data_IF_874866864686
#
_entry.id   IF_874866864686
#
_cell.length_a   1.000
_cell.length_b   1.000
_cell.length_c   1.000
_cell.angle_alpha   90.00
_cell.angle_beta   90.00
_cell.angle_gamma   90.00
#
_symmetry.space_group_name_H-M   'P 1'
#
loop_
_entity.id
_entity.type
_entity.pdbx_description
1 polymer ?
#
# COMPACT_ATOMS: atom_id res chain seq x y z
N UNK A 1 14.26 -15.61 -10.70
CA UNK A 1 14.44 -16.64 -11.47
C UNK A 1 13.39 -17.87 -11.33
N UNK A 2 13.38 -18.20 -9.90
CA UNK A 2 12.82 -19.18 -9.44
C UNK A 2 11.26 -18.79 -9.96
N UNK A 3 10.87 -18.13 -9.85
CA UNK A 3 9.21 -18.11 -9.75
C UNK A 3 9.34 -18.29 -11.38
N UNK A 4 9.94 -17.62 -12.01
CA UNK A 4 9.72 -17.55 -13.55
C UNK A 4 9.98 -18.99 -13.97
N UNK A 5 10.83 -19.96 -13.58
CA UNK A 5 11.38 -21.32 -14.06
C UNK A 5 10.08 -22.32 -13.38
N UNK A 6 9.22 -21.97 -12.43
CA UNK A 6 7.98 -22.62 -11.95
C UNK A 6 6.69 -22.37 -12.81
N UNK A 7 6.88 -21.25 -13.16
CA UNK A 7 5.13 -20.22 -14.00
C UNK A 7 5.21 -20.84 -15.65
N UNK A 8 4.59 -20.72 -15.93
CA UNK A 8 4.22 -20.80 -17.44
C UNK A 8 4.44 -19.54 -17.97
N UNK A 9 5.55 -19.97 -18.95
CA UNK A 9 6.01 -18.07 -19.49
C UNK A 9 5.07 -17.15 -20.56
N UNK A 10 3.48 -17.60 -20.52
CA UNK A 10 2.69 -17.27 -20.91
C UNK A 10 2.20 -16.48 -19.39
N UNK A 11 2.02 -17.00 -18.15
CA UNK A 11 1.44 -16.27 -17.90
C UNK A 11 1.83 -15.24 -17.01
N UNK A 12 0.73 -13.70 -17.27
CA UNK A 12 0.81 -12.56 -16.76
C UNK A 12 0.95 -12.08 -15.44
N UNK A 13 -0.21 -12.61 -14.85
CA UNK A 13 -0.70 -12.45 -13.63
C UNK A 13 -0.36 -13.33 -12.77
N UNK A 14 0.25 -13.06 -11.56
CA UNK A 14 0.53 -14.04 -10.44
C UNK A 14 -0.60 -13.46 -8.94
N UNK A 15 -1.17 -14.58 -8.62
CA UNK A 15 -1.81 -14.20 -7.28
C UNK A 15 -1.12 -14.43 -6.22
N UNK A 16 -0.80 -13.79 -5.11
CA UNK A 16 -0.12 -13.37 -4.05
C UNK A 16 -1.37 -13.71 -3.12
N UNK A 17 -0.87 -14.31 -2.21
CA UNK A 17 -1.71 -14.77 -0.63
C UNK A 17 -1.00 -14.89 0.28
N UNK A 18 -0.58 -13.68 0.85
CA UNK A 18 -0.08 -13.25 2.08
C UNK A 18 0.39 -12.61 2.73
N UNK A 19 0.39 -12.81 3.94
CA UNK A 19 0.07 -11.27 5.08
C UNK A 19 0.88 -10.56 4.98
N UNK A 20 1.20 -9.24 5.67
CA UNK A 20 2.00 -8.15 5.71
C UNK A 20 3.23 -8.53 6.43
N UNK A 21 4.37 -8.14 5.88
CA UNK A 21 5.46 -8.59 5.82
C UNK A 21 6.41 -9.02 5.30
N UNK A 22 7.79 -9.92 5.66
CA UNK A 22 9.17 -9.70 4.78
C UNK A 22 8.85 -10.80 3.61
N UNK A 23 8.13 -11.81 3.67
CA UNK A 23 7.12 -12.29 2.52
C UNK A 23 6.32 -11.91 1.54
N UNK A 24 5.48 -11.43 1.77
CA UNK A 24 4.97 -10.47 0.44
C UNK A 24 5.82 -9.29 0.12
N UNK A 25 6.59 -8.99 0.39
CA UNK A 25 7.19 -8.13 0.41
C UNK A 25 8.52 -8.73 -0.59
N UNK A 26 8.71 -9.72 -0.58
CA UNK A 26 9.78 -10.70 -1.47
C UNK A 26 8.98 -10.97 -2.51
N UNK A 27 8.03 -12.02 -1.88
CA UNK A 27 7.04 -11.71 -3.33
C UNK A 27 6.37 -11.47 -4.70
N UNK A 28 6.11 -9.84 -4.16
CA UNK A 28 5.82 -8.52 -4.94
C UNK A 28 6.57 -8.29 -5.51
N UNK A 29 7.91 -8.00 -4.89
CA UNK A 29 9.39 -7.80 -5.86
C UNK A 29 9.84 -8.70 -6.61
N UNK A 30 9.59 -10.14 -6.33
CA UNK A 30 9.61 -11.34 -7.71
C UNK A 30 9.15 -11.32 -8.60
N UNK A 31 7.69 -10.75 -8.85
CA UNK A 31 6.99 -10.97 -9.42
C UNK A 31 7.01 -9.53 -11.01
N UNK A 32 6.78 -8.46 -9.36
CA UNK A 32 7.46 -7.05 -10.21
C UNK A 32 8.67 -7.19 -11.50
N UNK A 33 9.65 -7.80 -10.56
CA UNK A 33 11.10 -7.85 -11.03
C UNK A 33 11.19 -8.98 -12.23
N UNK A 34 10.29 -9.88 -12.27
CA UNK A 34 9.79 -10.89 -13.32
C UNK A 34 9.20 -10.46 -14.15
N UNK A 35 8.50 -9.15 -14.78
CA UNK A 35 8.10 -8.64 -15.43
C UNK A 35 6.35 -8.92 -15.71
N UNK A 36 5.83 -9.44 -14.54
CA UNK A 36 4.66 -9.79 -14.35
C UNK A 36 3.89 -8.93 -13.33
N UNK A 37 2.40 -8.87 -13.41
CA UNK A 37 1.46 -8.32 -12.67
C UNK A 37 1.17 -9.11 -11.33
N UNK A 38 1.31 -7.98 -10.30
CA UNK A 38 1.25 -8.96 -8.81
C UNK A 38 -0.60 -8.79 -8.61
N UNK A 39 -0.68 -9.34 -8.12
CA UNK A 39 -2.32 -10.02 -8.29
C UNK A 39 -2.60 -10.09 -6.59
N UNK A 40 -2.45 -9.13 -5.67
CA UNK A 40 -2.75 -9.67 -4.16
C UNK A 40 -4.23 -9.71 -3.69
N UNK A 41 -4.22 -10.64 -3.00
CA UNK A 41 -5.79 -11.78 -2.87
C UNK A 41 -5.98 -11.22 -1.25
N UNK A 42 -7.41 -10.52 -1.66
CA UNK A 42 -7.69 -10.20 -0.51
C UNK A 42 -8.62 -11.79 0.93
N UNK A 43 -7.68 -11.78 1.60
CA UNK A 43 -8.19 -12.96 2.46
C UNK A 43 -8.68 -12.73 3.27
N UNK A 44 -9.36 -11.69 3.36
CA UNK A 44 -10.07 -11.27 4.77
C UNK A 44 -11.47 -11.07 4.07
N UNK A 45 -11.73 -11.07 2.66
CA UNK A 45 -13.49 -11.33 1.73
C UNK A 45 -14.12 -12.67 1.89
N UNK A 46 -15.25 -12.40 1.49
CA UNK A 46 -15.96 -13.91 1.45
C UNK A 46 -14.97 -14.63 -0.10
N UNK A 47 -14.97 -15.78 0.16
CA UNK A 47 -14.72 -16.67 -0.71
C UNK A 47 -14.81 -16.87 -2.01
N UNK A 48 -16.10 -16.54 -2.38
CA UNK A 48 -16.57 -15.94 -3.51
C UNK A 48 -15.72 -15.09 -4.47
N UNK A 49 -15.46 -13.93 -3.40
CA UNK A 49 -14.76 -12.72 -3.59
C UNK A 49 -13.16 -13.41 -4.37
N UNK A 50 -12.63 -13.90 -3.44
CA UNK A 50 -11.50 -14.71 -4.11
C UNK A 50 -11.53 -15.16 -5.16
N UNK A 51 -12.54 -16.14 -5.53
CA UNK A 51 -12.53 -17.23 -6.40
C UNK A 51 -12.86 -15.42 -7.77
N UNK A 52 -13.84 -15.18 -7.70
CA UNK A 52 -13.89 -13.68 -8.48
C UNK A 52 -13.15 -13.40 -9.03
N UNK A 53 -11.60 -12.81 -8.08
CA UNK A 53 -10.47 -12.23 -8.32
C UNK A 53 -9.23 -13.29 -9.25
N UNK A 54 -9.55 -14.45 -8.71
CA UNK A 54 -8.61 -15.21 -9.59
C UNK A 54 -9.25 -15.84 -11.22
N UNK A 55 -10.58 -16.26 -11.19
CA UNK A 55 -11.36 -16.10 -12.28
C UNK A 55 -11.03 -14.81 -13.39
N UNK A 56 -11.34 -13.60 -13.08
CA UNK A 56 -11.17 -12.15 -14.05
C UNK A 56 -9.83 -11.71 -14.32
N UNK A 57 -8.92 -12.19 -13.45
CA UNK A 57 -7.30 -12.18 -13.31
C UNK A 57 -6.60 -13.23 -14.70
N UNK A 58 -7.43 -14.29 -14.40
CA UNK A 58 -6.99 -15.44 -14.89
C UNK A 58 -6.10 -16.61 -14.88
N UNK A 59 -5.91 -16.00 -13.14
CA UNK A 59 -4.70 -16.50 -12.24
C UNK A 59 -4.52 -18.26 -12.25
N UNK A 60 -3.75 -18.47 -13.19
CA UNK A 60 -2.80 -19.83 -13.27
C UNK A 60 -2.24 -20.30 -12.07
N UNK A 61 -1.17 -19.49 -10.91
CA UNK A 61 -0.33 -19.40 -10.04
C UNK A 61 -0.81 -18.77 -8.82
N UNK A 62 -0.25 -19.57 -7.76
CA UNK A 62 -0.66 -18.62 -6.21
C UNK A 62 0.43 -18.64 -5.96
N UNK A 63 1.05 -17.26 -5.27
CA UNK A 63 2.46 -17.46 -4.22
C UNK A 63 1.93 -17.26 -2.98
N UNK A 64 2.21 -18.36 -1.99
CA UNK A 64 1.76 -18.28 -0.69
C UNK A 64 2.44 -18.97 0.31
N UNK A 65 2.37 -19.32 1.77
CA UNK A 65 2.82 -20.00 2.76
C UNK A 65 1.98 -20.93 3.30
N UNK A 66 2.48 -22.02 3.66
CA UNK A 66 1.76 -23.13 4.60
C UNK A 66 1.45 -22.73 5.59
N UNK A 67 2.06 -21.98 6.36
CA UNK A 67 2.02 -21.37 7.41
C UNK A 67 0.84 -20.65 7.73
N UNK A 68 0.76 -19.83 6.90
CA UNK A 68 -0.44 -18.86 6.17
C UNK A 68 -2.07 -19.68 5.89
N UNK A 69 -1.70 -20.80 5.20
CA UNK A 69 -2.77 -21.07 4.87
C UNK A 69 -3.40 -22.30 5.88
N UNK A 70 -2.97 -22.48 7.03
CA UNK A 70 -2.90 -23.26 7.98
C UNK A 70 -3.99 -22.08 9.20
N UNK A 71 -3.86 -21.30 9.33
CA UNK A 71 -4.36 -20.05 9.81
C UNK A 71 -5.65 -19.45 8.80
N UNK A 72 -5.80 -19.70 7.76
CA UNK A 72 -7.00 -19.26 6.83
C UNK A 72 -8.04 -20.07 7.12
N UNK A 73 -9.29 -19.54 6.87
CA UNK A 73 -10.50 -20.34 6.53
C UNK A 73 -10.22 -20.94 5.23
N UNK A 74 -10.74 -22.24 4.29
CA UNK A 74 -10.55 -23.08 3.56
C UNK A 74 -10.98 -21.99 2.60
N UNK A 75 -9.59 -21.51 1.55
CA UNK A 75 -10.18 -20.48 0.38
C UNK A 75 -10.40 -21.43 -1.27
N UNK A 76 -11.09 -20.99 -2.13
CA UNK A 76 -10.94 -21.65 -3.54
C UNK A 76 -10.14 -20.92 -4.16
N UNK A 77 -8.44 -21.62 -3.85
CA UNK A 77 -7.33 -21.29 -4.78
C UNK A 77 -7.50 -22.54 -6.10
N UNK A 78 -6.69 -21.77 -7.26
CA UNK A 78 -5.57 -22.34 -8.13
C UNK A 78 -5.30 -23.32 -7.60
N UNK A 79 -5.42 -24.11 -8.80
CA UNK A 79 -4.35 -25.35 -8.31
C UNK A 79 -2.72 -25.42 -8.33
N UNK A 80 -2.34 -24.78 -8.95
CA UNK A 80 -0.99 -24.55 -9.13
C UNK A 80 -0.25 -23.57 -7.79
N UNK A 81 -0.19 -24.50 -6.48
CA UNK A 81 -0.03 -23.03 -5.59
C UNK A 81 1.94 -23.10 -5.20
N UNK A 82 2.35 -22.47 -5.15
CA UNK A 82 3.85 -22.17 -4.96
C UNK A 82 4.13 -21.63 -3.78
N UNK A 83 4.62 -22.58 -2.75
CA UNK A 83 4.84 -22.23 -1.43
C UNK A 83 6.25 -21.46 -1.33
N UNK A 84 6.02 -20.09 -0.10
CA UNK A 84 7.57 -19.97 -0.79
C UNK A 84 8.83 -20.44 0.29
N UNK A 85 8.29 -21.12 1.21
CA UNK A 85 8.83 -22.36 2.31
C UNK A 85 9.89 -23.09 1.24
N UNK A 86 9.39 -23.89 -0.13
CA UNK A 86 9.54 -24.68 -1.34
C UNK A 86 10.48 -23.66 -1.69
N UNK A 87 10.32 -22.39 -2.05
CA UNK A 87 11.24 -21.82 -2.86
C UNK A 87 12.30 -21.17 -2.09
N UNK A 88 12.31 -21.11 -1.30
CA UNK A 88 13.51 -20.84 -0.13
C UNK A 88 14.23 -21.78 0.11
N UNK A 89 13.78 -22.97 0.25
CA UNK A 89 14.51 -24.06 1.09
C UNK A 89 15.66 -24.60 0.44
N UNK A 90 15.67 -24.76 -1.32
CA UNK A 90 16.70 -25.73 -1.92
C UNK A 90 17.88 -24.37 -2.76
N UNK A 91 17.94 -23.01 -2.18
CA UNK A 91 18.82 -21.87 -2.57
C UNK A 91 19.92 -22.60 -1.67
N UNK A 92 20.67 -23.08 -2.64
CA UNK A 92 22.06 -23.12 -2.61
C UNK A 92 23.30 -21.85 -2.15
N UNK A 93 23.61 -22.29 -1.10
CA UNK A 93 24.78 -20.89 -1.08
C UNK A 93 25.67 -20.32 -1.92
N UNK A 94 25.69 -21.07 -3.12
CA UNK A 94 26.49 -20.64 -4.54
C UNK A 94 25.38 -19.66 -5.34
N UNK A 95 23.78 -20.43 -5.18
CA UNK A 95 22.79 -19.03 -6.00
C UNK A 95 22.99 -18.06 -5.00
N UNK A 96 23.30 -18.12 -3.85
CA UNK A 96 22.91 -16.82 -2.62
C UNK A 96 23.98 -15.79 -3.39
N UNK A 97 25.11 -16.29 -3.34
CA UNK A 97 26.30 -15.51 -3.75
C UNK A 97 26.07 -14.76 -4.86
N UNK A 98 25.87 -15.98 -6.05
CA UNK A 98 25.57 -15.40 -7.54
C UNK A 98 24.85 -14.50 -7.74
N UNK A 99 23.52 -14.08 -6.83
CA UNK A 99 22.44 -13.42 -6.66
C UNK A 99 22.75 -12.28 -6.29
N UNK A 100 23.43 -11.76 -5.06
CA UNK A 100 24.19 -10.87 -4.80
C UNK A 100 25.26 -10.58 -5.23
N UNK A 101 26.22 -10.89 -6.23
CA UNK A 101 27.10 -10.19 -7.15
C UNK A 101 26.35 -9.98 -8.57
N UNK A 102 25.18 -10.81 -8.60
CA UNK A 102 24.56 -10.15 -9.95
C UNK A 102 23.83 -8.85 -9.37
N UNK A 103 22.99 -8.75 -8.06
CA UNK A 103 23.01 -7.64 -7.88
C UNK A 103 23.43 -6.12 -7.63
N UNK A 104 24.95 -6.61 -7.36
CA UNK A 104 25.62 -5.71 -6.63
C UNK A 104 26.72 -5.16 -7.84
N UNK A 105 26.51 -5.80 -8.87
CA UNK A 105 27.96 -5.60 -9.99
C UNK A 105 26.67 -5.23 -11.58
N UNK A 106 25.60 -5.93 -11.58
CA UNK A 106 25.28 -5.98 -12.92
C UNK A 106 24.35 -4.68 -12.62
N UNK A 107 24.47 -3.84 -14.35
CA UNK A 107 23.23 -2.62 -14.09
C UNK A 107 21.62 -2.91 -14.06
N UNK A 108 21.04 -2.27 -13.68
CA UNK A 108 19.78 -2.97 -13.36
C UNK A 108 19.00 -3.38 -14.60
N UNK A 109 19.39 -2.60 -15.69
CA UNK A 109 18.75 -3.05 -16.76
C UNK A 109 18.90 -4.84 -17.28
N UNK A 110 20.05 -5.06 -16.84
CA UNK A 110 20.71 -7.18 -16.48
C UNK A 110 19.58 -8.11 -15.27
N UNK A 111 19.18 -7.17 -14.49
CA UNK A 111 18.36 -7.88 -13.38
C UNK A 111 16.97 -7.83 -13.39
N UNK A 112 16.83 -7.01 -15.00
CA UNK A 112 14.87 -7.09 -15.09
C UNK A 112 14.73 -8.14 -16.16
N UNK A 113 15.53 -8.35 -16.79
CA UNK A 113 15.88 -9.11 -18.29
C UNK A 113 15.79 -7.68 -19.16
N UNK A 114 15.51 -8.48 -20.81
CA UNK A 114 15.76 -7.65 -21.93
C UNK A 114 14.29 -7.41 -22.71
N UNK A 115 13.56 -7.25 -21.60
CA UNK A 115 12.33 -6.37 -21.68
C UNK A 115 12.41 -4.88 -22.22
N UNK A 116 11.95 -4.01 -22.59
CA UNK A 116 11.46 -3.01 -21.81
C UNK A 116 10.32 -3.22 -20.78
N UNK A 117 10.53 -2.08 -19.96
CA UNK A 117 9.01 -1.92 -19.07
C UNK A 117 9.29 -0.38 -19.49
N UNK A 118 7.33 -0.39 -20.19
CA UNK A 118 7.03 0.90 -20.15
C UNK A 118 6.37 1.59 -19.00
N UNK A 119 6.20 2.91 -18.79
CA UNK A 119 5.37 2.90 -17.82
C UNK A 119 4.31 3.17 -17.18
N UNK A 120 3.70 2.67 -18.75
CA UNK A 120 2.36 2.54 -18.42
C UNK A 120 1.64 1.35 -18.58
N UNK A 121 2.85 0.55 -18.36
CA UNK A 121 2.72 -1.15 -17.83
C UNK A 121 1.92 -1.55 -17.21
N UNK A 122 0.79 -2.02 -16.90
CA UNK A 122 -0.02 -2.51 -15.52
C UNK A 122 0.93 -3.54 -14.66
N UNK A 123 1.25 -2.54 -13.28
CA UNK A 123 2.17 -3.02 -12.32
C UNK A 123 1.47 -4.18 -11.44
N UNK A 124 0.25 -4.01 -11.27
CA UNK A 124 -0.60 -4.25 -10.14
C UNK A 124 -1.97 -4.67 -10.56
N UNK A 125 -2.74 -5.24 -9.85
CA UNK A 125 -4.07 -5.43 -10.30
C UNK A 125 -4.54 -5.13 -8.84
N UNK A 126 -5.18 -4.51 -8.02
CA UNK A 126 -5.67 -4.46 -6.52
C UNK A 126 -7.27 -4.72 -6.77
N UNK A 127 -8.14 -5.49 -6.11
CA UNK A 127 -9.49 -5.65 -6.17
C UNK A 127 -10.39 -4.62 -4.76
N UNK A 128 -10.93 -3.57 -5.57
CA UNK A 128 -11.97 -2.83 -4.10
C UNK A 128 -12.87 -3.42 -3.67
N UNK A 129 -13.46 -3.36 -2.97
CA UNK A 129 -14.79 -3.97 -2.02
C UNK A 129 -16.28 -3.18 -2.48
N UNK A 130 -16.23 -2.71 -4.21
CA UNK A 130 -17.04 -1.89 -4.61
C UNK A 130 -18.80 -2.04 -4.23
N UNK A 131 -19.42 -0.84 -4.12
CA UNK A 131 -20.86 -1.00 -3.57
C UNK A 131 -21.98 -2.24 -4.07
N UNK A 132 -20.93 -2.78 -5.45
CA UNK A 132 -21.52 -4.09 -5.51
C UNK A 132 -21.11 -5.67 -5.60
N UNK A 133 -22.22 -6.05 -5.24
CA UNK A 133 -22.08 -7.87 -5.43
C UNK A 133 -20.39 -8.02 -5.84
N UNK A 134 -20.00 -7.82 -6.91
CA UNK A 134 -18.63 -8.38 -7.76
C UNK A 134 -17.55 -7.16 -7.61
N UNK A 135 -16.11 -7.71 -7.09
CA UNK A 135 -15.14 -7.06 -6.65
C UNK A 135 -14.72 -6.73 -7.85
N UNK A 136 -14.23 -5.57 -8.09
CA UNK A 136 -13.77 -4.11 -9.21
C UNK A 136 -12.39 -4.66 -8.99
N UNK A 137 -11.47 -5.31 -9.94
CA UNK A 137 -10.35 -5.07 -10.50
C UNK A 137 -9.74 -3.97 -11.07
N UNK A 138 -8.99 -2.94 -10.07
CA UNK A 138 -8.70 -1.43 -10.46
C UNK A 138 -7.13 -1.92 -10.76
N UNK A 139 -6.76 -1.76 -12.23
CA UNK A 139 -5.07 -1.75 -12.68
C UNK A 139 -4.47 -0.47 -13.04
N UNK A 140 -3.44 -0.72 -11.77
CA UNK A 140 -2.44 0.23 -12.11
C UNK A 140 -1.01 0.57 -12.86
N UNK A 141 -0.30 1.46 -13.26
CA UNK A 141 0.73 1.05 -13.84
C UNK A 141 1.42 1.88 -12.97
N UNK A 142 2.94 1.17 -13.60
CA UNK A 142 4.13 1.81 -13.15
C UNK A 142 4.47 2.95 -12.75
N UNK A 143 3.54 4.17 -13.40
CA UNK A 143 3.51 5.10 -14.05
C UNK A 143 2.54 5.83 -12.73
N UNK A 144 1.84 5.43 -12.53
CA UNK A 144 0.68 5.03 -11.13
C UNK A 144 1.63 5.86 -9.80
N UNK A 145 1.67 3.99 -9.78
CA UNK A 145 2.47 4.12 -8.47
C UNK A 145 3.44 4.94 -7.79
N UNK A 146 4.50 4.90 -8.60
CA UNK A 146 5.73 5.97 -8.81
C UNK A 146 4.81 7.39 -8.52
N UNK A 147 4.37 8.11 -9.28
CA UNK A 147 3.94 9.16 -9.76
C UNK A 147 3.44 9.38 -7.95
N UNK A 148 2.66 8.32 -7.86
CA UNK A 148 1.81 8.49 -6.15
C UNK A 148 3.17 8.57 -5.15
N UNK A 149 3.77 7.77 -5.06
CA UNK A 149 4.97 7.68 -4.27
C UNK A 149 6.14 9.02 -3.97
N UNK A 150 6.24 9.53 -5.70
CA UNK A 150 7.19 10.74 -5.62
C UNK A 150 6.42 11.96 -5.09
N UNK A 151 4.93 11.96 -5.43
CA UNK A 151 4.05 12.92 -4.48
C UNK A 151 4.03 13.00 -3.18
N UNK A 152 3.99 11.64 -2.46
CA UNK A 152 3.54 11.69 -1.45
C UNK A 152 4.87 12.19 -0.84
N UNK A 153 6.50 11.45 -1.34
CA UNK A 153 7.41 11.68 -0.52
C UNK A 153 7.97 12.68 -0.62
N UNK A 154 7.46 14.19 -1.82
CA UNK A 154 7.92 15.65 -2.00
C UNK A 154 7.38 15.83 -0.35
N UNK A 155 6.29 15.68 0.00
CA UNK A 155 5.74 16.67 1.11
C UNK A 155 6.04 16.06 2.53
N UNK A 156 6.18 14.71 2.69
CA UNK A 156 6.70 14.27 3.94
C UNK A 156 8.06 14.38 3.86
N UNK A 157 8.79 14.85 2.91
CA UNK A 157 10.01 14.49 2.99
C UNK A 157 11.07 13.35 4.80
N UNK A 158 11.00 12.05 3.89
CA UNK A 158 11.12 10.98 5.03
C UNK A 158 12.82 11.05 4.69
N UNK A 159 13.25 10.73 5.79
CA UNK A 159 14.63 10.59 5.99
C UNK A 159 14.76 8.73 6.61
N UNK A 160 16.39 8.82 5.48
CA UNK A 160 16.50 7.23 6.05
C UNK A 160 16.65 7.12 7.51
N UNK A 161 16.73 8.08 8.33
CA UNK A 161 16.45 7.47 10.01
C UNK A 161 15.31 7.00 10.37
N UNK A 162 14.22 7.54 9.39
CA UNK A 162 12.72 7.12 9.50
C UNK A 162 12.61 5.33 9.86
N UNK A 163 11.92 4.99 10.91
CA UNK A 163 11.37 3.67 10.45
C UNK A 163 9.90 3.83 10.51
N UNK A 164 9.38 2.81 9.15
CA UNK A 164 8.08 3.10 9.51
C UNK A 164 6.91 2.00 10.12
N UNK A 165 6.21 1.83 10.34
CA UNK A 165 5.01 0.98 10.92
C UNK A 165 4.67 0.40 9.38
N UNK A 166 4.29 -1.21 9.38
CA UNK A 166 3.42 -1.70 8.41
C UNK A 166 2.94 -2.75 8.96
N UNK A 167 1.66 -2.23 8.90
CA UNK A 167 0.23 -3.56 9.65
C UNK A 167 -0.79 -3.40 8.78
N UNK A 168 -0.56 -2.81 7.66
CA UNK A 168 -1.76 -2.07 6.71
C UNK A 168 -1.73 -3.84 5.86
N UNK A 169 -2.66 -4.39 5.17
CA UNK A 169 -2.68 -5.39 4.52
C UNK A 169 -2.03 -4.75 2.99
N UNK A 170 -1.21 -5.58 2.51
CA UNK A 170 -0.96 -5.59 0.73
C UNK A 170 -1.99 -5.38 -0.26
N UNK A 171 -3.22 -6.15 0.03
CA UNK A 171 -3.98 -6.33 -0.71
C UNK A 171 -4.94 -5.02 -0.84
N UNK A 172 -5.15 -4.31 -0.09
CA UNK A 172 -5.34 -2.63 -0.28
C UNK A 172 -4.23 -2.01 -0.58
N UNK A 173 -4.80 -0.65 -1.72
CA UNK A 173 -3.71 -0.10 -2.05
C UNK A 173 -2.96 0.88 -1.04
N UNK A 174 -3.34 1.12 -0.04
CA UNK A 174 -2.99 1.70 1.30
C UNK A 174 -1.71 1.47 2.17
N UNK A 175 -1.82 -0.30 1.89
CA UNK A 175 -1.18 -1.60 2.61
C UNK A 175 0.02 -1.48 0.88
N UNK A 176 -0.54 -1.75 -0.22
CA UNK A 176 0.22 -1.68 -0.94
C UNK A 176 1.60 -0.49 -1.52
N UNK A 177 0.87 0.96 -1.44
CA UNK A 177 1.75 1.58 -1.99
C UNK A 177 2.41 2.33 -1.25
N UNK A 178 1.85 2.58 0.19
CA UNK A 178 1.96 3.48 1.23
C UNK A 178 3.14 3.01 2.06
N UNK A 179 2.63 1.49 2.29
CA UNK A 179 3.34 1.01 4.01
C UNK A 179 4.41 0.06 3.03
N UNK A 180 4.50 -0.21 1.55
CA UNK A 180 5.29 -1.69 1.21
C UNK A 180 6.16 -1.04 0.22
N UNK A 181 5.76 0.06 -0.97
CA UNK A 181 6.32 0.46 -1.82
C UNK A 181 7.04 1.87 -1.54
N UNK A 182 6.64 2.80 -0.99
CA UNK A 182 7.18 4.44 -0.70
C UNK A 182 8.36 3.91 0.37
N UNK A 183 8.32 2.89 1.53
CA UNK A 183 9.59 2.80 2.21
C UNK A 183 10.31 2.10 1.81
N UNK A 184 9.84 1.22 0.46
CA UNK A 184 11.22 0.51 0.11
C UNK A 184 11.81 1.77 -1.52
N UNK A 185 11.46 2.72 -1.63
CA UNK A 185 11.60 3.14 -2.61
C UNK A 185 12.06 4.34 -1.90
N UNK A 186 12.23 4.73 -0.92
CA UNK A 186 12.38 6.23 0.37
C UNK A 186 13.62 5.76 0.76
N UNK A 187 13.65 4.40 0.76
CA UNK A 187 15.20 3.46 1.68
C UNK A 187 14.81 3.35 3.01
N UNK A 188 13.18 3.44 3.63
CA UNK A 188 13.30 3.55 5.23
C UNK A 188 13.24 2.00 5.71
N UNK A 189 13.45 1.87 6.55
CA UNK A 189 13.57 0.37 7.26
C UNK A 189 12.04 0.38 7.67
N UNK A 190 11.44 -0.58 7.76
CA UNK A 190 10.32 -0.99 8.00
C UNK A 190 9.94 -2.30 8.69
N UNK A 191 9.00 -1.85 10.04
CA UNK A 191 8.72 -2.73 11.26
C UNK A 191 7.02 -3.24 11.01
N UNK A 192 7.22 -4.12 10.27
CA UNK A 192 6.41 -5.05 10.18
C UNK A 192 5.48 -6.05 11.11
N UNK A 193 4.24 -5.72 11.22
CA UNK A 193 3.31 -7.27 11.92
C UNK A 193 1.87 -7.19 11.26
N UNK A 194 1.54 -8.16 11.19
CA UNK A 194 0.67 -9.01 10.50
C UNK A 194 -0.83 -8.63 10.73
N UNK A 195 -1.16 -8.36 11.92
CA UNK A 195 -2.14 -8.34 12.57
C UNK A 195 -2.35 -6.73 12.97
N UNK A 196 -3.35 -5.77 12.90
CA UNK A 196 -3.14 -4.31 12.96
C UNK A 196 -4.05 -4.36 14.05
N UNK A 197 -4.34 -5.35 14.61
CA UNK A 197 -5.55 -5.36 16.08
C UNK A 197 -4.68 -5.78 17.36
N UNK A 198 -3.55 -6.06 17.46
CA UNK A 198 -2.67 -6.82 18.15
C UNK A 198 -2.24 -5.29 18.54
N UNK A 199 -2.36 -4.13 19.22
CA UNK A 199 -2.34 -3.09 19.59
C UNK A 199 -1.41 -2.94 20.59
N UNK A 200 -1.28 -3.81 21.78
CA UNK A 200 0.15 -4.45 22.43
C UNK A 200 1.43 -4.68 21.87
N UNK A 201 1.54 -5.86 21.01
CA UNK A 201 2.81 -6.27 20.01
C UNK A 201 3.09 -5.35 19.40
N UNK A 202 1.99 -4.36 18.52
CA UNK A 202 2.77 -3.08 18.16
C UNK A 202 3.53 -2.24 18.95
N UNK A 203 2.49 -1.69 19.76
CA UNK A 203 3.28 -0.78 20.95
C UNK A 203 4.76 -1.36 21.31
N UNK A 204 5.42 -2.87 21.57
CA UNK A 204 6.47 -3.52 22.03
C UNK A 204 7.11 -3.33 20.63
N UNK A 205 7.17 -3.61 19.59
CA UNK A 205 7.81 -3.18 18.09
C UNK A 205 7.82 -1.79 18.19
N UNK A 206 7.28 -0.65 18.40
CA UNK A 206 6.78 0.14 17.52
C UNK A 206 8.65 0.75 18.98
N UNK A 207 8.14 0.76 19.91
CA UNK A 207 9.61 0.65 20.88
C UNK A 207 10.78 0.67 20.61
N UNK A 208 11.30 -1.06 20.00
CA UNK A 208 12.20 -1.83 20.06
C UNK A 208 12.30 -1.45 18.43
N UNK A 209 11.95 -1.15 17.27
CA UNK A 209 12.47 -0.56 16.17
C UNK A 209 12.58 0.82 15.94
N UNK A 210 11.88 1.77 17.14
CA UNK A 210 12.41 3.21 16.78
C UNK A 210 10.88 3.86 16.01
N UNK A 211 10.03 3.18 15.90
CA UNK A 211 9.22 3.52 14.74
C UNK A 211 8.72 5.15 14.67
N UNK A 212 8.84 5.95 13.79
CA UNK A 212 8.85 7.16 13.65
C UNK A 212 7.81 7.60 12.68
N UNK A 213 6.97 7.13 12.07
CA UNK A 213 6.16 7.02 11.02
C UNK A 213 5.02 5.38 11.25
N UNK A 214 3.70 6.22 11.58
CA UNK A 214 2.56 5.35 11.40
C UNK A 214 1.47 5.38 10.60
N UNK A 215 1.17 5.10 9.39
CA UNK A 215 -0.09 4.95 8.70
C UNK A 215 -1.16 3.65 9.55
N UNK A 216 -2.44 3.85 9.25
CA UNK A 216 -2.97 3.07 9.85
C UNK A 216 -4.58 3.76 9.38
N UNK A 217 -5.76 3.31 10.30
CA UNK A 217 -6.71 3.71 9.65
C UNK A 217 -7.01 4.27 11.24
N UNK A 218 -8.67 5.15 11.46
CA UNK A 218 -8.71 6.00 12.76
C UNK A 218 -9.48 4.85 13.19
N UNK A 219 -9.86 3.62 13.04
CA UNK A 219 -10.68 2.67 13.93
C UNK A 219 -9.33 1.83 14.57
N UNK A 220 -7.77 1.83 13.86
CA UNK A 220 -6.81 0.92 14.50
C UNK A 220 -6.37 1.58 15.17
N UNK A 221 -5.89 3.36 15.40
CA UNK A 221 -5.75 4.05 15.82
C UNK A 221 -6.00 4.30 17.04
N UNK A 222 -7.18 3.87 16.79
CA UNK A 222 -8.57 4.27 18.39
C UNK A 222 -8.28 2.84 19.65
N UNK A 223 -7.71 1.69 18.68
CA UNK A 223 -7.04 0.78 19.34
C UNK A 223 -6.02 0.67 19.92
N UNK A 224 -4.86 1.82 19.33
CA UNK A 224 -3.55 1.70 19.38
C UNK A 224 -3.65 2.99 21.15
N UNK A 225 -4.45 3.98 20.42
CA UNK A 225 -4.57 5.33 21.71
C UNK A 225 -4.76 4.70 23.00
N UNK A 226 -5.82 3.14 23.22
CA UNK A 226 -6.32 3.00 24.75
C UNK A 226 -4.86 1.76 25.28
N UNK A 227 -4.10 1.11 24.50
CA UNK A 227 -3.99 0.17 24.82
C UNK A 227 -2.11 0.00 24.95
N UNK A 228 -1.87 0.80 23.93
CA UNK A 228 -0.41 1.43 23.74
C UNK A 228 0.60 1.97 25.23
N UNK A 229 1.49 1.97 25.73
CA UNK A 229 1.88 2.92 26.86
C UNK A 229 2.24 3.96 25.66
N UNK A 230 2.39 5.13 26.51
CA UNK A 230 3.26 6.66 26.25
C UNK A 230 4.54 6.38 25.80
N UNK A 231 5.25 5.68 26.92
CA UNK A 231 6.98 5.48 26.96
C UNK A 231 7.02 4.20 25.78
N UNK A 232 5.94 3.73 24.93
CA UNK A 232 6.27 3.02 23.76
C UNK A 232 6.48 3.97 22.55
N UNK A 233 5.74 4.50 22.52
CA UNK A 233 5.68 5.71 20.89
C UNK A 233 6.70 6.90 20.96
N UNK A 234 7.65 7.09 21.81
CA UNK A 234 8.18 8.39 22.34
C UNK A 234 9.10 8.53 20.88
N UNK A 235 9.68 8.28 20.21
CA UNK A 235 10.38 8.28 18.75
C UNK A 235 9.10 8.64 17.41
N UNK A 236 8.10 8.68 17.89
CA UNK A 236 6.98 8.77 17.08
C UNK A 236 6.77 10.38 16.52
N UNK A 237 7.13 10.75 15.27
CA UNK A 237 7.06 11.42 14.48
C UNK A 237 5.53 12.13 13.54
N UNK A 238 5.11 11.18 13.17
CA UNK A 238 4.07 11.24 12.04
C UNK A 238 3.37 9.85 12.49
N UNK A 239 2.04 10.79 12.56
CA UNK A 239 0.72 9.52 12.12
C UNK A 239 -0.54 9.85 11.05
N UNK A 240 -0.59 8.72 10.23
CA UNK A 240 -1.19 9.42 9.40
C UNK A 240 -2.19 8.17 9.14
N UNK A 241 -3.83 8.68 9.17
CA UNK A 241 -4.52 7.95 8.94
C UNK A 241 -5.67 8.22 7.77
N UNK A 242 -5.71 7.32 7.24
CA UNK A 242 -7.24 7.36 5.66
C UNK A 242 -7.90 6.15 6.16
N UNK A 243 -8.51 6.03 4.78
CA UNK A 243 -9.73 5.37 4.20
C UNK A 243 -11.16 5.07 5.27
N UNK A 244 -10.81 5.59 6.22
CA UNK A 244 -12.18 6.46 6.93
C UNK A 244 -12.01 7.77 7.90
N UNK A 245 -13.14 8.35 7.78
CA UNK A 245 -13.09 9.86 8.40
C UNK A 245 -12.32 9.44 9.72
N UNK A 246 -11.15 10.48 9.89
CA UNK A 246 -10.84 10.71 11.35
C UNK A 246 -11.88 11.45 12.20
N UNK A 247 -12.20 11.29 13.59
CA UNK A 247 -13.23 11.94 14.56
C UNK A 247 -12.51 12.14 15.33
N UNK A 248 -12.69 13.36 15.50
CA UNK A 248 -11.99 15.10 16.41
C UNK A 248 -11.61 14.21 17.84
N UNK A 249 -12.86 13.57 18.53
CA UNK A 249 -12.41 12.80 19.54
C UNK A 249 -11.10 11.40 19.64
N UNK A 250 -11.20 10.98 18.75
CA UNK A 250 -9.94 10.26 18.61
C UNK A 250 -8.43 10.64 17.92
N UNK A 251 -8.89 11.71 17.09
CA UNK A 251 -7.29 12.80 17.37
C UNK A 251 -6.71 12.96 18.85
N UNK A 252 -8.01 13.87 19.14
CA UNK A 252 -7.54 14.50 20.22
C UNK A 252 -7.14 12.80 21.40
N UNK A 253 -7.81 12.18 21.63
CA UNK A 253 -7.28 11.07 22.70
C UNK A 253 -5.81 11.01 22.32
N UNK A 254 -5.54 10.62 20.88
CA UNK A 254 -4.20 10.07 20.36
C UNK A 254 -3.44 11.25 20.70
N UNK A 255 -3.36 12.86 20.82
CA UNK A 255 -2.54 13.74 20.80
C UNK A 255 -1.98 14.09 22.04
N UNK A 256 -3.55 13.95 22.64
CA UNK A 256 -3.33 14.58 24.52
C UNK A 256 -2.56 12.75 24.72
N UNK A 257 -2.40 11.55 24.33
CA UNK A 257 -2.09 10.82 25.12
C UNK A 257 -0.18 10.27 24.60
N UNK A 258 -0.06 11.14 23.77
CA UNK A 258 1.21 10.79 22.85
C UNK A 258 1.82 11.70 22.46
N UNK A 259 1.38 12.89 22.42
CA UNK A 259 2.26 14.04 21.84
C UNK A 259 2.20 14.67 20.25
N UNK A 260 1.72 13.36 19.84
CA UNK A 260 1.20 13.86 18.36
C UNK A 260 -0.26 14.07 17.65
N UNK A 261 -0.21 14.52 17.08
CA UNK A 261 -1.55 14.95 16.24
C UNK A 261 -1.75 14.10 14.93
N UNK A 262 -2.15 13.12 14.79
CA UNK A 262 -3.04 12.42 13.85
C UNK A 262 -3.20 13.37 12.57
N UNK A 263 -2.76 13.34 11.24
CA UNK A 263 -3.23 13.68 10.13
C UNK A 263 -3.79 12.80 9.57
N UNK A 264 -4.95 13.09 8.49
CA UNK A 264 -5.52 12.62 7.72
C UNK A 264 -5.61 13.02 6.17
N UNK A 265 -5.24 11.63 5.84
CA UNK A 265 -5.18 11.62 4.52
C UNK A 265 -6.52 11.04 3.43
N UNK A 266 -6.95 11.96 2.39
CA UNK A 266 -7.47 11.16 1.62
C UNK A 266 -7.20 10.72 0.09
N UNK A 267 -8.22 9.67 -0.09
CA UNK A 267 -7.98 8.35 -1.27
C UNK A 267 -8.83 7.18 -1.62
N UNK A 268 -8.21 6.54 -2.68
CA UNK A 268 -9.00 5.60 -3.26
C UNK A 268 -7.96 4.30 -3.70
N UNK A 269 -8.61 2.93 -3.89
CA UNK A 269 -7.81 2.62 -5.27
C UNK A 269 -7.16 2.94 -6.67
N UNK A 270 -8.18 3.45 -6.87
CA UNK A 270 -8.17 4.12 -8.15
C UNK A 270 -7.05 5.40 -8.25
N UNK A 271 -6.92 5.86 -7.23
CA UNK A 271 -5.59 6.99 -7.27
C UNK A 271 -4.33 6.29 -6.87
N UNK A 272 -3.99 4.98 -6.66
CA UNK A 272 -2.91 4.43 -6.40
C UNK A 272 -2.17 4.97 -4.88
N UNK A 273 -2.87 4.95 -3.79
CA UNK A 273 -3.96 5.53 -3.33
C UNK A 273 -4.54 6.90 -3.21
N UNK A 274 -2.93 8.04 -2.43
CA UNK A 274 -3.63 9.01 -1.65
C UNK A 274 -3.48 10.57 -2.78
N UNK A 275 -4.26 11.15 -2.98
CA UNK A 275 -5.31 12.19 -3.38
C UNK A 275 -4.43 13.74 -2.45
N UNK A 276 -5.32 13.38 -1.52
CA UNK A 276 -4.97 14.81 -0.61
C UNK A 276 -4.64 13.97 0.87
N UNK A 277 -3.62 14.99 1.39
CA UNK A 277 -3.05 14.67 2.77
C UNK A 277 -2.81 16.22 3.83
N UNK A 278 -3.36 16.06 4.95
CA UNK A 278 -3.16 17.28 6.04
C UNK A 278 -1.70 17.11 6.45
N UNK A 279 -0.72 17.92 6.67
CA UNK A 279 0.48 17.91 6.99
C UNK A 279 0.56 19.13 8.30
N UNK A 280 1.54 18.96 8.78
CA UNK A 280 1.92 19.47 10.62
C UNK A 280 1.69 20.91 9.98
N UNK A 281 1.29 21.60 10.84
CA UNK A 281 1.20 23.21 10.91
C UNK A 281 2.78 23.65 10.99
N UNK A 282 3.64 24.26 10.38
CA UNK A 282 4.66 24.80 10.38
C UNK A 282 5.20 26.25 10.67
N UNK A 283 6.15 26.69 11.22
CA UNK A 283 6.78 28.21 10.64
C UNK A 283 7.36 28.27 10.13
N UNK A 284 7.14 29.49 8.97
CA UNK A 284 8.20 29.53 7.97
C UNK A 284 8.72 31.25 7.92
N UNK A 285 9.37 31.53 8.13
CA UNK A 285 9.86 32.93 8.35
C UNK A 285 8.73 33.67 8.83
N UNK A 286 9.16 33.26 10.34
CA UNK A 286 7.73 33.72 11.74
C UNK A 286 6.25 33.69 11.12
N UNK A 287 5.75 33.35 9.90
CA UNK A 287 4.72 33.65 9.50
C UNK A 287 4.27 31.75 9.47
N UNK A 288 3.05 31.58 10.17
CA UNK A 288 2.29 30.48 10.23
C UNK A 288 1.87 29.54 9.22
N UNK A 289 2.34 28.69 8.63
CA UNK A 289 1.83 27.57 7.53
C UNK A 289 0.72 26.81 8.10
N UNK A 290 -0.69 26.98 7.50
CA UNK A 290 -1.31 26.35 8.19
C UNK A 290 -1.63 24.48 7.42
N UNK A 291 -1.50 23.78 7.96
CA UNK A 291 -1.08 22.65 7.02
C UNK A 291 -2.29 21.28 7.23
N UNK A 292 -2.86 21.36 8.10
CA UNK A 292 -4.04 20.93 8.99
C UNK A 292 -4.72 21.71 9.80
N UNK A 293 -5.98 21.59 8.91
CA UNK A 293 -7.93 21.98 9.54
C UNK A 293 -8.66 21.13 9.90
N UNK A 294 -9.42 21.21 11.24
CA UNK A 294 -10.61 20.19 11.62
C UNK A 294 -10.92 20.01 10.14
N UNK A 295 -12.06 19.33 9.90
CA UNK A 295 -12.90 18.51 9.23
C UNK A 295 -12.70 18.89 7.42
N UNK A 296 -11.71 18.95 7.24
CA UNK A 296 -10.50 18.93 6.32
C UNK A 296 -9.49 17.87 5.73
N UNK A 297 -9.26 16.84 4.49
CA UNK A 297 -9.48 16.33 4.15
C UNK A 297 -7.50 16.48 3.67
N UNK A 298 -7.27 17.79 3.93
CA UNK A 298 -5.76 18.04 3.93
C UNK A 298 -5.53 18.81 2.45
N UNK A 299 -4.28 18.93 1.77
CA UNK A 299 -3.91 19.74 0.37
C UNK A 299 -3.70 18.42 -0.54
N UNK A 300 -4.25 19.19 -1.66
CA UNK A 300 -3.99 17.76 -3.00
C UNK A 300 -2.57 17.24 -3.17
N UNK A 301 -1.95 16.48 -3.07
CA UNK A 301 -1.02 15.50 -3.67
C UNK A 301 -0.28 16.77 -4.87
N UNK A 302 1.18 17.12 -4.86
CA UNK A 302 1.66 17.52 -6.64
C UNK A 302 1.16 17.07 -7.76
N UNK A 303 1.18 17.12 -8.62
CA UNK A 303 0.76 16.95 -9.72
C UNK A 303 -0.43 16.10 -10.15
N UNK A 304 -1.41 16.73 -8.96
CA UNK A 304 -2.92 16.00 -9.09
C UNK A 304 -4.05 17.79 -9.18
N UNK A 305 -5.17 17.31 -9.50
CA UNK A 305 -6.14 18.57 -9.49
C UNK A 305 -7.35 17.85 -9.23
N UNK A 306 -7.85 18.72 -8.26
CA UNK A 306 -9.64 18.39 -8.16
C UNK A 306 -10.19 19.61 -8.28
N UNK A 307 -11.63 19.31 -8.91
CA UNK A 307 -12.89 20.52 -8.83
C UNK A 307 -14.06 19.59 -8.07
N UNK A 308 -14.68 20.64 -7.72
CA UNK A 308 -16.47 19.79 -7.66
C UNK A 308 -16.88 20.24 -8.64
N UNK A 309 -17.78 19.61 -9.03
CA UNK A 309 -19.14 19.90 -9.87
C UNK A 309 -20.26 19.14 -9.51
N UNK A 310 -21.35 19.99 -10.50
CA UNK A 310 -22.90 19.81 -9.93
C UNK A 310 -22.92 18.24 -10.63
N UNK A 311 -23.55 17.49 -9.83
CA UNK A 311 -24.22 15.88 -10.50
C UNK A 311 -24.28 15.95 -11.73
N UNK A 312 -25.68 16.93 -12.54
CA UNK A 312 -26.32 16.66 -13.48
C UNK A 312 -25.80 17.40 -14.45
N UNK A 313 -25.00 18.81 -14.23
CA UNK A 313 -24.72 19.59 -15.56
C UNK A 313 -23.52 19.61 -15.71
N UNK A 314 -22.41 18.61 -14.53
CA UNK A 314 -21.03 18.84 -14.97
C UNK A 314 -20.12 20.15 -14.32
N UNK A 315 -20.95 21.19 -14.13
CA UNK A 315 -20.37 22.52 -14.30
C UNK A 315 -19.94 22.55 -12.62
N UNK A 316 -18.78 23.53 -13.00
CA UNK A 316 -17.26 23.76 -11.59
C UNK A 316 -18.19 24.25 -10.43
N UNK A 317 -18.44 23.76 -9.39
CA UNK A 317 -19.38 24.54 -8.22
C UNK A 317 -18.13 25.76 -7.43
N UNK A 318 -18.65 26.49 -7.18
CA UNK A 318 -17.95 27.58 -6.09
C UNK A 318 -17.75 26.73 -4.63
N UNK A 319 -16.47 27.09 -3.82
CA UNK A 319 -16.08 27.19 -2.75
C UNK A 319 -17.33 27.13 -1.92
N UNK A 320 -17.45 25.72 -1.11
CA UNK A 320 -18.47 25.77 -0.06
C UNK A 320 -19.78 24.55 -0.33
N UNK A 321 -20.04 24.48 -1.90
CA UNK A 321 -21.17 23.84 -2.29
C UNK A 321 -20.96 22.40 -2.83
N UNK A 322 -21.32 21.73 -2.45
CA UNK A 322 -21.59 20.31 -2.24
C UNK A 322 -21.99 19.69 -4.15
N UNK A 323 -20.33 18.60 -4.83
CA UNK A 323 -20.76 18.19 -5.44
C UNK A 323 -20.29 17.16 -5.58
N UNK A 324 -19.95 16.38 -7.03
CA UNK A 324 -19.05 15.56 -7.66
C UNK A 324 -18.10 16.11 -7.17
N UNK A 325 -16.75 14.83 -7.04
CA UNK A 325 -15.30 15.20 -6.92
C UNK A 325 -14.89 14.64 -8.15
N UNK A 326 -14.20 15.46 -8.99
CA UNK A 326 -13.68 15.07 -10.53
C UNK A 326 -11.82 15.31 -9.98
N UNK A 327 -11.13 14.22 -10.14
CA UNK A 327 -9.88 13.97 -10.07
C UNK A 327 -9.28 13.53 -11.19
N UNK A 328 -7.91 14.41 -11.14
CA UNK A 328 -6.79 13.86 -12.33
C UNK A 328 -5.46 14.06 -11.68
N UNK A 329 -4.66 13.44 -12.30
CA UNK A 329 -3.46 12.95 -12.31
C UNK A 329 -2.64 12.19 -12.80
N UNK A 330 -1.51 12.09 -12.40
CA UNK A 330 -0.62 10.62 -12.99
C UNK A 330 -1.05 9.24 -12.36
N UNK A 331 -1.64 9.37 -11.31
CA UNK A 331 -1.51 8.98 -10.21
C UNK A 331 -3.25 7.87 -10.56
N UNK A 332 -3.59 8.33 -11.19
CA UNK A 332 -5.54 7.90 -11.44
C UNK A 332 -5.12 6.88 -12.33
N UNK A 333 -5.95 5.30 -11.99
CA UNK A 333 -5.43 4.20 -12.80
C UNK A 333 -5.78 4.16 -14.24
N UNK A 334 -5.18 3.19 -14.61
CA UNK A 334 -5.60 2.79 -16.33
C UNK A 334 -7.10 2.44 -16.92
N UNK A 335 -8.22 1.85 -15.62
CA UNK A 335 -9.43 1.45 -15.36
C UNK A 335 -9.43 0.43 -14.64
N UNK A 336 -10.68 -0.39 -15.27
CA UNK A 336 -11.50 -1.43 -14.27
C UNK A 336 -10.84 -2.41 -15.48
N UNK A 337 -10.05 -3.50 -14.54
CA UNK A 337 -10.00 -4.70 -15.73
C UNK A 337 -11.56 -5.25 -16.01
N UNK A 338 -11.39 -5.80 -17.69
CA UNK A 338 -12.43 -6.09 -18.34
C UNK A 338 -13.85 -5.22 -18.31
N UNK A 339 -13.47 -4.05 -18.35
CA UNK A 339 -14.71 -3.26 -17.76
C UNK A 339 -13.58 -1.73 -18.75
N UNK A 340 -14.10 -1.91 -20.16
CA UNK A 340 -13.54 -0.52 -21.04
C UNK A 340 -14.76 0.39 -21.28
N UNK A 341 -14.64 1.30 -19.74
CA UNK A 341 -15.47 2.92 -19.35
C UNK A 341 -14.80 3.73 -19.50
#
# INVERSE_FOLDING_TARGET
DRVRKLTAAREKKIGILLPTGSGSAIANLAVTLDQRISVNLNYTAPPSSVESAQKQCEIETVLTSRKFLEVLPKLPLVQNILYLEDLLKDISHKEKIQALLKAKLSPARFLIGNRPVLPDDIATILFSSGSTAEPKGVMLSHHNLLSNIESFRSVISPSRKDVMLATLPVFHSFGYTVTFWFPLLSGITTACHTNPLEAETIGKLTHQYKVSVILTTPSFLLAYARKIKPEQLTHLRYVFTGAEKLQPRIAELFEKRFGVKPLEGYGATELSPVCAISLPNVEIDNLPEIGNREDRLGRVLPGMAIKIVHPETTEVLQPGEEGLIYIKGPNVMRGYLNKPE
#
